data_IF_145536918301
#
_entry.id   IF_145536918301
#
_cell.length_a   1.000
_cell.length_b   1.000
_cell.length_c   1.000
_cell.angle_alpha   90.00
_cell.angle_beta   90.00
_cell.angle_gamma   90.00
#
_symmetry.space_group_name_H-M   'P 1'
#
loop_
_entity.id
_entity.type
_entity.pdbx_description
1 polymer ?
#
# COMPACT_ATOMS: atom_id res chain seq x y z
N UNK A 1 -2.40 12.36 25.43
CA UNK A 1 -3.13 11.60 24.00
C UNK A 1 -2.44 10.15 23.70
N UNK A 2 -2.90 9.28 23.85
CA UNK A 2 -2.19 8.03 23.35
C UNK A 2 -2.17 8.28 22.13
N UNK A 3 -0.76 8.32 21.63
CA UNK A 3 -0.32 8.82 20.27
C UNK A 3 -1.06 6.76 19.36
N UNK A 4 -2.13 6.97 19.21
CA UNK A 4 -1.95 5.94 18.27
C UNK A 4 -1.30 5.80 17.31
N UNK A 5 -0.24 4.79 17.29
CA UNK A 5 0.91 4.84 16.19
C UNK A 5 -0.44 5.20 14.86
N UNK A 6 0.33 5.86 13.89
CA UNK A 6 -1.04 5.76 12.41
C UNK A 6 -0.17 4.77 11.20
N UNK A 7 -1.36 4.24 11.09
CA UNK A 7 -0.81 3.59 9.63
C UNK A 7 0.05 4.88 8.52
N UNK A 8 0.86 3.88 8.41
CA UNK A 8 1.42 4.68 6.96
C UNK A 8 2.45 3.82 5.79
N UNK A 9 2.55 3.94 4.95
CA UNK A 9 2.24 3.64 3.27
C UNK A 9 2.86 4.48 2.35
N UNK A 10 3.83 3.49 2.48
CA UNK A 10 5.05 4.13 1.33
C UNK A 10 4.93 3.47 0.10
N UNK A 11 4.56 4.39 -1.01
CA UNK A 11 4.15 3.60 -2.05
C UNK A 11 5.53 4.42 -2.94
N UNK A 12 6.36 3.21 -3.68
CA UNK A 12 7.41 3.42 -4.67
C UNK A 12 6.92 2.98 -6.31
N UNK A 13 7.23 3.68 -7.27
CA UNK A 13 6.32 4.00 -8.51
C UNK A 13 7.39 4.33 -9.61
N UNK A 14 8.17 4.44 -10.88
CA UNK A 14 8.61 5.40 -11.69
C UNK A 14 9.73 6.08 -11.20
N UNK A 15 10.22 5.24 -9.98
CA UNK A 15 11.14 6.13 -9.54
C UNK A 15 10.64 7.61 -8.05
N UNK A 16 9.18 7.59 -8.02
CA UNK A 16 8.46 9.15 -7.21
C UNK A 16 8.00 7.55 -5.90
N UNK A 17 8.57 8.23 -4.65
CA UNK A 17 8.12 8.02 -3.72
C UNK A 17 6.83 9.10 -2.87
N UNK A 18 5.99 8.16 -2.76
CA UNK A 18 4.39 8.73 -1.98
C UNK A 18 4.35 8.03 -0.79
N UNK A 19 4.38 8.83 0.41
CA UNK A 19 4.16 8.09 1.87
C UNK A 19 2.26 8.68 2.09
N UNK A 20 1.81 7.64 2.97
CA UNK A 20 0.60 7.99 3.38
C UNK A 20 0.62 7.81 4.55
N UNK A 21 -0.54 8.79 5.40
CA UNK A 21 -0.65 8.57 6.29
C UNK A 21 -2.65 8.15 7.02
N UNK A 22 -2.90 7.04 7.75
CA UNK A 22 -4.08 7.14 8.15
C UNK A 22 -4.33 6.93 9.26
N UNK A 23 -5.73 7.33 9.72
CA UNK A 23 -6.09 6.79 11.55
C UNK A 23 -6.19 5.42 11.25
N UNK A 24 -7.38 5.02 10.67
CA UNK A 24 -7.72 3.46 10.64
C UNK A 24 -7.35 2.48 9.48
N UNK A 25 -7.01 1.37 9.39
CA UNK A 25 -6.75 0.77 8.44
C UNK A 25 -7.75 0.20 6.72
N UNK A 26 -9.00 0.74 7.12
CA UNK A 26 -9.56 0.70 6.26
C UNK A 26 -9.28 2.31 4.96
N UNK A 27 -9.00 3.30 5.89
CA UNK A 27 -8.83 4.72 5.06
C UNK A 27 -7.35 4.14 4.88
N UNK A 28 -6.11 3.36 5.31
CA UNK A 28 -5.19 3.34 4.83
C UNK A 28 -5.25 1.95 3.24
N UNK A 29 -5.91 1.22 3.38
CA UNK A 29 -6.21 0.40 2.44
C UNK A 29 -6.80 1.36 1.23
N UNK A 30 -8.05 2.45 1.43
CA UNK A 30 -8.98 2.90 0.23
C UNK A 30 -7.72 3.65 -0.26
N UNK A 31 -6.97 4.51 0.12
CA UNK A 31 -5.74 6.04 -0.15
C UNK A 31 -4.78 4.79 -0.76
N UNK A 32 -4.59 4.08 -0.20
CA UNK A 32 -3.31 3.01 -1.28
C UNK A 32 -3.48 2.96 -2.00
N UNK A 33 -4.69 1.87 -2.71
CA UNK A 33 -5.21 1.71 -3.61
C UNK A 33 -5.93 2.43 -4.55
N UNK A 34 -6.56 3.59 -4.18
CA UNK A 34 -6.60 4.67 -4.86
C UNK A 34 -5.65 5.35 -5.76
N UNK A 35 -4.32 5.35 -4.92
CA UNK A 35 -2.80 6.28 -5.56
C UNK A 35 -2.72 4.96 -6.51
N UNK A 36 -2.72 3.33 -6.01
CA UNK A 36 -2.28 2.49 -7.13
C UNK A 36 -3.22 2.39 -8.67
N UNK A 37 -4.40 2.73 -8.36
CA UNK A 37 -4.94 2.65 -9.38
C UNK A 37 -5.09 3.76 -10.63
N UNK A 38 -4.18 4.35 -10.03
CA UNK A 38 -4.06 5.93 -10.77
C UNK A 38 -2.30 5.25 -11.66
N UNK A 39 -1.89 4.30 -11.19
CA UNK A 39 -0.91 3.72 -12.08
C UNK A 39 -1.04 2.52 -12.69
N UNK A 40 -2.33 2.49 -13.12
CA UNK A 40 -2.54 1.10 -13.96
C UNK A 40 -2.78 1.55 -15.18
N UNK A 41 -1.90 0.55 -15.88
CA UNK A 41 -1.93 0.46 -16.78
C UNK A 41 -0.45 1.07 -17.53
N UNK A 42 0.27 1.56 -16.85
CA UNK A 42 1.96 2.08 -16.83
C UNK A 42 2.61 1.38 -16.66
N UNK A 43 3.95 1.42 -17.50
CA UNK A 43 4.91 0.64 -17.73
C UNK A 43 5.52 1.12 -16.57
N UNK A 44 5.68 0.74 -15.28
CA UNK A 44 6.94 0.93 -14.00
C UNK A 44 6.87 -0.01 -12.99
N UNK A 45 7.62 -0.31 -12.65
CA UNK A 45 8.08 -1.05 -11.46
C UNK A 45 7.23 -0.57 -9.92
N UNK A 46 6.54 -1.46 -9.93
CA UNK A 46 5.23 -0.87 -8.62
C UNK A 46 5.98 -1.36 -7.31
N UNK A 47 6.12 -0.91 -6.24
CA UNK A 47 6.53 -1.47 -4.81
C UNK A 47 5.77 -0.60 -3.76
N UNK A 48 5.73 -0.94 -2.23
CA UNK A 48 5.57 -0.67 -0.73
C UNK A 48 5.37 -1.22 0.04
N UNK A 49 5.87 -0.02 1.02
CA UNK A 49 5.96 -0.26 2.03
C UNK A 49 4.95 -0.21 3.34
N UNK A 50 4.50 -0.78 4.46
CA UNK A 50 3.64 -0.79 5.70
C UNK A 50 4.37 -0.90 7.13
N UNK A 51 3.98 0.47 7.19
CA UNK A 51 4.04 0.70 8.73
C UNK A 51 2.59 0.58 9.30
N UNK A 52 2.52 -0.70 10.50
CA UNK A 52 1.34 -0.68 11.04
C UNK A 52 1.02 -0.81 12.47
N UNK A 53 0.05 -0.39 13.18
CA UNK A 53 0.58 -0.24 14.82
C UNK A 53 0.40 -2.03 14.93
N UNK A 54 -0.53 -2.64 14.38
CA UNK A 54 0.15 -4.46 15.19
C UNK A 54 0.22 -5.24 13.58
N UNK A 55 0.99 -6.58 13.93
CA UNK A 55 1.32 -7.35 12.60
C UNK A 55 0.53 -8.01 12.40
N UNK A 56 -1.14 -8.18 12.76
CA UNK A 56 -2.32 -8.52 12.03
C UNK A 56 -2.68 -7.36 10.99
N UNK A 57 -3.00 -6.34 10.90
CA UNK A 57 -3.06 -5.36 10.29
C UNK A 57 -2.25 -4.97 9.40
N UNK A 58 -1.15 -5.26 9.46
CA UNK A 58 -0.04 -4.90 8.12
C UNK A 58 -0.03 -6.21 7.57
N UNK A 59 -0.27 -7.44 8.13
CA UNK A 59 -0.63 -8.96 7.10
C UNK A 59 -2.07 -8.59 6.32
N UNK A 60 -2.78 -7.71 6.77
CA UNK A 60 -4.32 -7.60 5.87
C UNK A 60 -3.92 -6.90 5.05
N UNK A 61 -3.49 -5.68 5.00
CA UNK A 61 -2.69 -4.54 4.21
C UNK A 61 -2.03 -5.29 3.03
N UNK A 62 -0.95 -5.96 3.65
CA UNK A 62 -0.03 -6.27 2.76
C UNK A 62 -0.30 -7.73 1.54
N UNK A 63 -1.80 -8.32 2.19
CA UNK A 63 -2.53 -9.33 1.24
C UNK A 63 -3.31 -8.42 0.34
N UNK A 64 -4.36 -7.56 0.99
CA UNK A 64 -4.71 -6.97 0.38
C UNK A 64 -4.44 -6.34 -0.80
N UNK A 65 -3.30 -5.34 -0.51
CA UNK A 65 -2.65 -4.41 -1.73
C UNK A 65 -1.47 -5.45 -2.65
N UNK A 66 -1.15 -6.23 -2.17
CA UNK A 66 -0.68 -7.82 -3.16
C UNK A 66 -1.89 -8.01 -4.24
N UNK A 67 -3.23 -8.52 -3.71
CA UNK A 67 -4.27 -8.47 -4.40
C UNK A 67 -4.13 -7.56 -5.43
N UNK A 68 -4.25 -6.19 -5.30
CA UNK A 68 -4.41 -4.90 -6.17
C UNK A 68 -3.16 -4.96 -7.05
N UNK A 69 -1.99 -4.90 -6.67
CA UNK A 69 -0.90 -5.09 -7.80
C UNK A 69 -1.52 -6.17 -8.59
N UNK A 70 -1.76 -7.42 -8.22
CA UNK A 70 -1.52 -8.45 -9.04
C UNK A 70 -2.80 -8.18 -10.07
N UNK A 71 -3.85 -7.55 -9.85
CA UNK A 71 -5.41 -7.21 -10.90
C UNK A 71 -4.55 -6.44 -11.04
N UNK A 72 -3.53 -5.41 -11.35
CA UNK A 72 -3.17 -4.22 -11.74
C UNK A 72 -2.50 -4.86 -13.12
N UNK A 73 -1.34 -5.63 -12.52
CA UNK A 73 -0.16 -5.70 -13.41
C UNK A 73 -0.21 -7.46 -14.09
N UNK A 74 -0.97 -8.19 -13.86
CA UNK A 74 -1.22 -9.30 -14.15
C UNK A 74 -0.06 -10.37 -14.11
N UNK A 75 0.83 -9.78 -12.87
CA UNK A 75 2.03 -10.73 -12.70
C UNK A 75 2.42 -10.41 -11.27
N UNK A 76 1.86 -11.57 -10.34
CA UNK A 76 1.56 -11.42 -9.11
C UNK A 76 3.38 -11.51 -8.25
N UNK A 77 4.18 -10.72 -8.87
CA UNK A 77 5.45 -10.77 -7.80
C UNK A 77 5.29 -9.33 -6.44
N UNK A 78 5.09 -9.53 -5.48
CA UNK A 78 5.32 -8.65 -4.21
C UNK A 78 6.36 -9.09 -3.63
N UNK A 79 7.18 -8.18 -3.99
CA UNK A 79 8.81 -7.96 -2.91
C UNK A 79 7.90 -7.42 -1.59
N UNK A 80 7.92 -8.13 -0.47
CA UNK A 80 7.82 -7.87 0.70
C UNK A 80 8.68 -7.94 1.74
#
# INVERSE_FOLDING_TARGET
MPSVTPFEITILAAGAQRTLFASTEREAALMAESVLRRLDGKPALIGFWIDAPDRGALKRLGAYLGNVLVEMTGTGEVLV
#
